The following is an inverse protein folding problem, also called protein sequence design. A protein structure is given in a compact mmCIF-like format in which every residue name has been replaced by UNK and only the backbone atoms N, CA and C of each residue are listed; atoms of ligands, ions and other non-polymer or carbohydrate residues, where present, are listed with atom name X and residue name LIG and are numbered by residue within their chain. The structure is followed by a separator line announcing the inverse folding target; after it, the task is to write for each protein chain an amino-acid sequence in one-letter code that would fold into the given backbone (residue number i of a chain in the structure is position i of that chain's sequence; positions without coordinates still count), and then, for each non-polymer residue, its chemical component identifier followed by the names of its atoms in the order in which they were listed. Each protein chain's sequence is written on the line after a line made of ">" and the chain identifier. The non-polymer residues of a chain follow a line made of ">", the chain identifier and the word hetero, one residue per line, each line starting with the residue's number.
data_IF_108933771134
#
_entry.id   IF_108933771134
#
_cell.length_a   1.000
_cell.length_b   1.000
_cell.length_c   1.000
_cell.angle_alpha   90.00
_cell.angle_beta   90.00
_cell.angle_gamma   90.00
#
_symmetry.space_group_name_H-M   'P 1'
#
loop_
_entity.id
_entity.type
_entity.pdbx_description
1 polymer ?
#
# COMPACT_ATOMS: atom_id res chain seq x y z
N UNK A 1 -23.90 -20.35 -12.17
CA UNK A 1 -23.56 -19.35 -12.12
C UNK A 1 -23.12 -18.85 -13.66
N UNK A 2 -23.44 -18.21 -14.08
CA UNK A 2 -22.96 -17.65 -15.59
C UNK A 2 -21.71 -16.68 -15.30
N UNK A 3 -20.55 -16.22 -15.77
CA UNK A 3 -19.94 -15.51 -15.86
C UNK A 3 -20.22 -14.18 -15.74
N UNK A 4 -21.16 -13.44 -16.95
CA UNK A 4 -21.89 -12.53 -17.32
C UNK A 4 -22.61 -12.37 -16.65
N UNK A 5 -23.33 -12.81 -15.44
CA UNK A 5 -24.41 -12.70 -14.54
C UNK A 5 -23.35 -12.48 -12.92
N UNK A 6 -22.27 -12.61 -12.71
CA UNK A 6 -21.12 -12.54 -11.55
C UNK A 6 -20.63 -11.18 -12.14
N UNK A 7 -20.53 -11.05 -13.22
CA UNK A 7 -19.78 -9.45 -13.43
C UNK A 7 -20.63 -8.61 -13.85
N UNK A 8 -21.91 -8.67 -14.01
CA UNK A 8 -22.79 -7.90 -13.62
C UNK A 8 -23.21 -7.48 -12.06
N UNK A 9 -23.19 -8.77 -10.79
CA UNK A 9 -23.84 -8.18 -10.18
C UNK A 9 -22.14 -8.12 -9.03
N UNK A 10 -20.94 -8.51 -9.64
CA UNK A 10 -19.82 -7.56 -8.90
C UNK A 10 -19.89 -6.01 -9.56
N UNK A 11 -20.21 -5.84 -10.41
CA UNK A 11 -20.59 -4.06 -11.25
C UNK A 11 -21.20 -3.09 -9.69
N UNK A 12 -22.70 -4.45 -10.01
CA UNK A 12 -24.10 -3.70 -8.75
C UNK A 12 -23.04 -3.26 -7.48
N UNK A 13 -22.62 -4.07 -7.17
CA UNK A 13 -21.65 -4.21 -5.60
C UNK A 13 -20.51 -2.95 -5.29
N UNK A 14 -20.27 -2.18 -6.68
CA UNK A 14 -19.52 -1.25 -6.54
C UNK A 14 -17.61 -1.76 -7.02
N UNK A 15 -17.75 -2.82 -7.75
CA UNK A 15 -16.15 -3.44 -8.14
C UNK A 15 -16.23 -2.39 -9.28
N UNK A 16 -14.99 -2.11 -9.85
CA UNK A 16 -14.27 -1.81 -11.65
C UNK A 16 -14.41 -2.56 -12.41
N UNK A 17 -14.02 -3.78 -11.75
CA UNK A 17 -13.81 -4.84 -12.45
C UNK A 17 -14.01 -6.31 -12.10
N UNK A 18 -14.17 -7.21 -12.65
CA UNK A 18 -14.59 -8.86 -12.34
C UNK A 18 -13.78 -9.87 -13.62
N UNK A 19 -13.00 -10.52 -13.35
CA UNK A 19 -12.43 -11.56 -14.17
C UNK A 19 -12.03 -12.67 -13.43
N UNK A 20 -11.64 -13.68 -14.81
CA UNK A 20 -11.96 -15.31 -13.64
C UNK A 20 -10.52 -15.56 -14.17
N UNK A 21 -9.38 -16.44 -13.90
CA UNK A 21 -8.24 -17.16 -13.91
C UNK A 21 -9.39 -18.42 -13.65
N UNK A 22 -8.35 -19.62 -14.04
CA UNK A 22 -8.25 -20.87 -13.78
C UNK A 22 -7.35 -21.44 -12.43
N UNK A 23 -8.08 -21.89 -11.61
CA UNK A 23 -6.88 -22.59 -10.33
C UNK A 23 -6.12 -23.46 -10.65
N UNK A 24 -5.37 -22.91 -10.15
CA UNK A 24 -3.65 -23.76 -10.48
C UNK A 24 -2.46 -23.55 -9.45
N UNK A 25 -1.23 -23.89 -9.94
CA UNK A 25 -0.05 -23.11 -8.96
C UNK A 25 0.11 -21.59 -9.79
N UNK A 26 0.24 -20.85 -8.94
CA UNK A 26 0.41 -19.51 -9.10
C UNK A 26 1.85 -19.05 -10.25
N UNK A 27 1.71 -18.41 -11.63
CA UNK A 27 2.34 -18.26 -12.51
C UNK A 27 4.13 -18.07 -11.92
N UNK A 28 3.52 -16.74 -10.79
CA UNK A 28 4.93 -16.63 -10.39
C UNK A 28 5.50 -16.97 -8.52
N UNK A 29 5.24 -18.70 -8.52
CA UNK A 29 5.26 -19.47 -7.47
C UNK A 29 6.95 -19.41 -7.08
N UNK A 30 7.94 -19.50 -7.78
CA UNK A 30 9.40 -19.96 -7.91
C UNK A 30 9.69 -18.22 -7.35
N UNK A 31 9.21 -17.61 -7.87
CA UNK A 31 9.84 -15.84 -7.40
C UNK A 31 9.74 -15.64 -6.28
N UNK A 32 8.36 -16.29 -5.57
CA UNK A 32 8.08 -15.76 -4.12
C UNK A 32 9.37 -16.76 -3.55
N UNK A 33 9.13 -17.86 -3.69
CA UNK A 33 10.12 -18.85 -3.14
C UNK A 33 11.79 -18.25 -3.10
N UNK A 34 12.16 -17.88 -3.85
CA UNK A 34 13.62 -16.97 -4.02
C UNK A 34 13.47 -15.72 -3.01
N UNK A 35 12.37 -15.28 -3.19
CA UNK A 35 12.24 -14.19 -2.35
C UNK A 35 12.45 -14.15 -0.86
N UNK A 36 12.03 -15.17 -0.80
CA UNK A 36 11.53 -15.64 0.47
C UNK A 36 13.04 -16.00 1.06
N UNK A 37 13.95 -17.23 0.44
CA UNK A 37 15.32 -17.68 0.61
C UNK A 37 15.66 -16.35 0.95
N UNK A 38 15.92 -15.20 0.37
CA UNK A 38 17.09 -14.25 -0.08
C UNK A 38 16.50 -13.28 1.53
N UNK A 39 15.30 -13.33 2.02
CA UNK A 39 14.81 -12.31 2.93
C UNK A 39 14.77 -11.39 2.58
N UNK A 40 14.31 -11.05 1.80
CA UNK A 40 13.75 -9.95 1.15
C UNK A 40 12.51 -9.38 1.59
N UNK A 41 11.87 -10.33 2.44
CA UNK A 41 10.68 -10.25 2.83
C UNK A 41 10.93 -9.51 4.65
N UNK A 42 11.35 -9.60 4.74
CA UNK A 42 12.31 -8.51 6.34
C UNK A 42 11.82 -9.13 6.96
N UNK A 43 10.78 -8.78 8.15
CA UNK A 43 10.16 -9.11 9.31
C UNK A 43 8.90 -10.24 9.13
N UNK A 44 8.08 -9.82 7.62
CA UNK A 44 6.85 -10.58 7.65
C UNK A 44 7.10 -12.20 7.37
N UNK A 45 7.45 -12.52 9.12
CA UNK A 45 6.83 -14.14 8.70
C UNK A 45 6.23 -14.95 8.26
N UNK A 46 5.10 -14.03 8.31
CA UNK A 46 3.77 -14.49 8.13
C UNK A 46 3.92 -15.07 6.20
N UNK A 47 4.59 -14.19 5.72
CA UNK A 47 4.76 -14.61 3.91
C UNK A 47 5.51 -15.81 4.23
N UNK A 48 6.77 -16.30 4.75
CA UNK A 48 7.17 -17.56 5.03
C UNK A 48 5.90 -18.59 5.45
N UNK A 49 5.49 -18.13 6.48
CA UNK A 49 4.45 -19.36 6.75
C UNK A 49 3.43 -19.95 6.12
N UNK A 50 3.45 -18.92 5.51
CA UNK A 50 1.59 -19.11 4.44
C UNK A 50 2.54 -18.95 2.81
N UNK A 51 3.46 -19.95 3.04
CA UNK A 51 3.99 -20.14 1.32
C UNK A 51 3.93 -20.69 0.44
N UNK A 52 3.17 -21.74 0.79
CA UNK A 52 2.82 -23.13 0.20
C UNK A 52 1.45 -22.83 -0.01
N UNK A 53 0.05 -22.44 0.75
CA UNK A 53 -0.91 -21.58 0.63
C UNK A 53 -1.29 -20.52 -0.40
N UNK A 54 -0.01 -19.72 -0.95
CA UNK A 54 0.30 -18.91 -1.68
C UNK A 54 0.16 -19.10 -2.91
N UNK A 55 1.36 -20.04 -3.19
CA UNK A 55 1.78 -20.72 -4.44
C UNK A 55 0.39 -21.66 -4.75
N UNK A 56 -0.40 -21.75 -3.94
CA UNK A 56 -1.32 -23.01 -4.92
C UNK A 56 -2.57 -23.15 -3.96
N UNK A 57 -3.80 -22.11 -4.53
CA UNK A 57 -4.99 -21.94 -4.07
C UNK A 57 -5.79 -23.22 -3.42
N UNK A 58 -4.96 -24.09 -4.27
CA UNK A 58 -6.11 -25.91 -4.02
C UNK A 58 -5.67 -26.27 -2.60
N UNK A 59 -4.65 -25.77 -1.65
CA UNK A 59 -4.39 -25.88 -0.51
C UNK A 59 -5.49 -25.10 0.02
N UNK A 60 -5.79 -23.52 -0.40
CA UNK A 60 -6.95 -23.36 0.43
C UNK A 60 -8.19 -23.42 0.44
N UNK A 61 -8.86 -23.94 -0.73
CA UNK A 61 -10.39 -24.55 -1.40
C UNK A 61 -9.90 -25.67 -1.71
N UNK A 62 -10.01 -26.98 -1.17
CA UNK A 62 -10.14 -28.18 -2.06
C UNK A 62 -11.20 -28.31 -3.24
N UNK A 63 -10.77 -28.59 -4.33
CA UNK A 63 -11.86 -28.65 -5.54
C UNK A 63 -12.26 -27.29 -6.33
N UNK A 64 -10.73 -26.49 -5.50
CA UNK A 64 -10.97 -24.95 -6.50
C UNK A 64 -11.07 -24.91 -7.60
N UNK A 65 -11.82 -24.65 -8.50
CA UNK A 65 -11.85 -24.80 -10.10
C UNK A 65 -11.31 -23.28 -10.63
N UNK A 66 -12.36 -22.10 -9.82
CA UNK A 66 -11.83 -20.67 -10.45
C UNK A 66 -11.37 -19.79 -9.61
N UNK A 67 -10.30 -18.94 -10.18
CA UNK A 67 -10.37 -17.40 -9.29
C UNK A 67 -10.77 -16.42 -9.85
N UNK A 68 -12.10 -16.03 -9.22
CA UNK A 68 -12.45 -14.64 -9.50
C UNK A 68 -11.82 -13.49 -8.91
N UNK A 69 -10.88 -12.87 -9.24
CA UNK A 69 -10.22 -11.15 -9.34
C UNK A 69 -11.28 -10.25 -9.69
N UNK A 70 -11.35 -9.54 -8.81
CA UNK A 70 -11.48 -8.22 -8.49
C UNK A 70 -11.43 -6.99 -8.44
N UNK A 71 -11.40 -5.70 -9.16
CA UNK A 71 -11.01 -4.27 -9.11
C UNK A 71 -10.99 -3.29 -8.69
N UNK A 72 -10.89 -2.71 -7.64
CA UNK A 72 -11.15 -1.67 -7.23
C UNK A 72 -10.93 -0.12 -6.91
N UNK A 73 -11.47 0.80 -7.88
CA UNK A 73 -10.26 1.83 -7.83
C UNK A 73 -10.73 2.89 -7.07
N UNK A 74 -9.32 3.31 -6.07
CA UNK A 74 -9.50 3.94 -4.96
C UNK A 74 -8.44 5.24 -5.36
N UNK A 75 -8.23 5.98 -6.88
CA UNK A 75 -7.72 7.11 -7.03
C UNK A 75 -7.95 8.37 -6.74
N UNK A 76 -8.05 9.27 -5.70
CA UNK A 76 -8.22 10.53 -6.12
C UNK A 76 -6.92 11.22 -5.97
N UNK A 77 -7.23 12.42 -7.02
CA UNK A 77 -6.78 13.52 -7.17
C UNK A 77 -5.39 14.37 -5.28
N UNK A 78 -4.42 14.55 -5.83
CA UNK A 78 -3.88 15.04 -4.48
C UNK A 78 -4.78 16.31 -3.82
N UNK A 79 -4.96 17.04 -3.00
CA UNK A 79 -5.26 18.25 -2.75
C UNK A 79 -4.19 19.37 -3.27
N UNK A 80 -4.71 20.57 -4.28
CA UNK A 80 -4.55 21.86 -4.61
C UNK A 80 -2.97 22.40 -3.58
N UNK A 81 -3.83 22.36 -2.43
CA UNK A 81 -2.96 22.80 -1.27
C UNK A 81 -2.64 22.31 0.25
N UNK A 82 -2.04 21.15 0.10
CA UNK A 82 -0.90 20.34 0.47
C UNK A 82 -0.71 21.52 1.72
N UNK A 83 -1.74 21.17 3.30
CA UNK A 83 -0.85 22.18 4.14
C UNK A 83 0.76 21.65 4.44
N UNK A 84 1.53 22.72 4.40
CA UNK A 84 2.89 22.80 4.40
C UNK A 84 3.56 22.06 5.12
N UNK A 85 3.02 21.99 6.60
CA UNK A 85 3.30 21.15 8.08
C UNK A 85 2.60 19.65 8.04
N UNK A 86 1.85 19.51 7.04
CA UNK A 86 1.58 17.60 6.65
C UNK A 86 2.10 16.89 6.38
N UNK A 87 1.86 15.38 6.89
CA UNK A 87 2.47 14.28 6.37
C UNK A 87 2.14 13.84 5.36
N UNK A 88 3.05 13.22 4.44
CA UNK A 88 2.68 12.36 3.37
C UNK A 88 1.80 10.80 3.43
N UNK A 89 0.61 10.37 3.38
CA UNK A 89 0.30 9.41 3.47
C UNK A 89 -0.53 8.44 1.95
N UNK A 90 0.22 7.07 2.11
CA UNK A 90 -0.17 6.85 0.57
C UNK A 90 -2.03 6.74 0.52
N UNK A 91 -1.94 6.95 -0.84
CA UNK A 91 -3.73 7.12 -1.11
C UNK A 91 -4.89 6.18 -0.70
N UNK A 92 -4.12 5.14 -0.89
CA UNK A 92 -5.10 3.88 -0.55
C UNK A 92 -4.91 4.41 1.43
N UNK A 93 -4.76 4.40 1.92
CA UNK A 93 -5.09 5.26 3.07
C UNK A 93 -6.14 5.87 3.72
N UNK A 94 -6.26 6.97 2.43
CA UNK A 94 -7.01 8.24 3.16
C UNK A 94 -8.29 7.79 3.30
N UNK A 95 -8.69 6.97 3.14
CA UNK A 95 -10.69 6.54 3.26
C UNK A 95 -10.43 5.51 4.39
N UNK A 96 -12.05 4.96 4.35
CA UNK A 96 -11.99 4.25 5.16
C UNK A 96 -11.17 2.47 5.14
N UNK A 97 -11.00 1.90 6.25
CA UNK A 97 -10.57 0.82 5.73
C UNK A 97 -10.73 0.13 4.85
N UNK A 98 -10.02 -0.41 3.30
CA UNK A 98 -10.82 -1.31 2.37
C UNK A 98 -11.09 -2.75 2.90
N UNK A 99 -10.52 -3.26 3.67
CA UNK A 99 -10.21 -4.51 4.06
C UNK A 99 -12.21 -4.55 4.65
N UNK A 100 -12.61 -3.94 5.09
CA UNK A 100 -14.18 -3.79 5.84
C UNK A 100 -14.67 -3.42 4.55
N UNK A 101 -14.57 -2.61 3.72
CA UNK A 101 -15.49 -1.70 2.63
C UNK A 101 -15.65 -3.47 1.61
N UNK A 102 -14.45 -3.58 1.18
CA UNK A 102 -14.33 -4.34 0.33
C UNK A 102 -14.33 -5.43 0.86
N UNK A 103 -14.11 -6.44 1.97
CA UNK A 103 -14.91 -7.30 2.30
C UNK A 103 -16.13 -7.64 2.41
N UNK A 104 -17.02 -6.54 2.92
CA UNK A 104 -18.47 -6.67 3.18
C UNK A 104 -19.28 -7.05 1.64
N UNK A 105 -18.69 -6.04 0.81
CA UNK A 105 -19.17 -6.67 -0.52
C UNK A 105 -18.69 -7.68 -1.43
N UNK A 106 -17.56 -8.15 -1.01
CA UNK A 106 -16.71 -9.70 -2.04
C UNK A 106 -17.70 -10.92 -0.71
N UNK A 107 -18.52 -10.63 0.48
CA UNK A 107 -19.13 -11.22 1.13
C UNK A 107 -20.66 -11.54 0.24
N UNK A 108 -21.06 -10.45 -0.24
CA UNK A 108 -22.00 -10.47 -0.55
C UNK A 108 -22.01 -10.78 -2.04
N UNK A 109 -21.18 -10.86 -2.87
CA UNK A 109 -21.02 -10.97 -3.88
C UNK A 109 -20.96 -12.66 -4.02
N UNK A 110 -19.96 -13.17 -2.97
CA UNK A 110 -19.75 -14.69 -3.02
C UNK A 110 -21.29 -15.87 -2.29
N UNK A 111 -22.46 -14.78 -1.53
CA UNK A 111 -23.62 -15.68 -0.80
C UNK A 111 -24.18 -15.32 -2.50
N UNK A 112 -24.32 -14.62 -3.68
CA UNK A 112 -25.21 -14.76 -4.77
C UNK A 112 -24.33 -15.73 -5.55
N UNK A 113 -23.32 -16.06 -5.38
CA UNK A 113 -22.70 -17.49 -6.13
C UNK A 113 -23.00 -19.18 -5.51
N UNK A 114 -23.32 -18.88 -4.00
CA UNK A 114 -23.38 -19.20 -3.21
C UNK A 114 -24.83 -20.57 -3.64
N UNK A 115 -25.65 -19.44 -4.49
CA UNK A 115 -27.06 -20.12 -4.87
C UNK A 115 -26.72 -20.64 -5.71
N UNK A 116 -25.50 -20.95 -6.58
CA UNK A 116 -25.51 -21.75 -7.52
C UNK A 116 -25.04 -22.95 -7.36
N UNK A 117 -24.55 -23.34 -6.54
CA UNK A 117 -24.05 -24.44 -5.69
C UNK A 117 -22.08 -23.86 -5.60
N UNK A 118 -21.41 -25.02 -4.90
CA UNK A 118 -20.29 -25.07 -4.64
C UNK A 118 -19.85 -24.01 -3.85
N UNK A 119 -18.56 -24.07 -3.31
CA UNK A 119 -17.95 -23.73 -1.80
C UNK A 119 -17.23 -21.71 -2.43
N UNK A 120 -17.08 -21.33 -1.65
CA UNK A 120 -16.05 -20.12 -1.79
C UNK A 120 -15.43 -19.77 -0.52
N UNK A 121 -14.30 -18.85 -1.01
CA UNK A 121 -13.46 -18.23 0.21
C UNK A 121 -13.07 -16.79 -0.28
N UNK A 122 -13.36 -15.86 0.60
CA UNK A 122 -12.76 -14.09 -0.05
C UNK A 122 -11.44 -14.08 0.66
N UNK A 123 -11.16 -13.04 -0.17
CA UNK A 123 -9.86 -12.73 0.12
C UNK A 123 -9.48 -11.19 -0.07
N UNK A 124 -9.28 -9.99 0.51
CA UNK A 124 -8.75 -8.75 0.59
C UNK A 124 -7.31 -8.45 1.38
N UNK A 125 -6.50 -8.54 0.36
CA UNK A 125 -4.98 -8.16 0.93
C UNK A 125 -4.75 -9.14 2.42
N UNK A 126 -5.31 -9.30 3.34
CA UNK A 126 -5.39 -9.93 4.14
C UNK A 126 -4.87 -11.59 4.22
N UNK A 127 -5.25 -11.95 3.27
CA UNK A 127 -5.16 -13.73 2.77
C UNK A 127 -4.08 -14.42 2.66
N UNK A 128 -3.42 -15.88 2.82
CA UNK A 128 -2.36 -16.58 1.61
C UNK A 128 -2.83 -16.50 0.23
N UNK A 129 -2.98 -15.29 -0.75
CA UNK A 129 -3.19 -15.50 -2.04
C UNK A 129 -2.23 -14.53 -2.59
N UNK A 130 -1.66 -14.88 -3.85
CA UNK A 130 -1.35 -14.19 -4.77
C UNK A 130 -1.67 -13.13 -5.36
N UNK A 131 -2.57 -12.33 -4.84
CA UNK A 131 -3.75 -11.46 -5.55
C UNK A 131 -3.02 -10.72 -6.59
N UNK A 132 -2.16 -10.32 -6.87
CA UNK A 132 -1.72 -10.02 -8.23
C UNK A 132 -1.03 -10.73 -9.48
N UNK A 133 -0.66 -11.70 -8.81
CA UNK A 133 -0.78 -12.79 -9.98
C UNK A 133 -1.81 -13.56 -10.91
N UNK A 134 -2.81 -13.91 -9.48
CA UNK A 134 -3.98 -13.95 -10.25
C UNK A 134 -4.93 -12.68 -11.17
N UNK A 135 -4.74 -11.32 -10.87
CA UNK A 135 -4.73 -10.53 -11.56
C UNK A 135 -4.06 -10.25 -12.96
N UNK A 136 -3.07 -10.43 -12.80
CA UNK A 136 -1.84 -10.72 -14.36
C UNK A 136 -2.69 -12.17 -15.12
N UNK A 137 -2.99 -13.34 -14.67
CA UNK A 137 -3.43 -14.41 -14.90
C UNK A 137 -4.66 -14.33 -15.80
N UNK A 138 -5.63 -13.20 -15.28
CA UNK A 138 -6.57 -13.05 -15.85
C UNK A 138 -7.15 -11.97 -16.88
N UNK A 139 -6.03 -10.96 -16.63
CA UNK A 139 -6.06 -9.65 -17.01
C UNK A 139 -6.80 -8.37 -16.45
N UNK A 140 -6.77 -8.74 -15.41
CA UNK A 140 -7.68 -7.47 -14.56
C UNK A 140 -5.91 -6.19 -14.95
N UNK A 141 -4.96 -7.01 -14.67
CA UNK A 141 -3.50 -5.92 -14.54
C UNK A 141 -2.58 -6.72 -15.10
N UNK A 142 -1.43 -6.44 -15.76
CA UNK A 142 -0.19 -7.02 -15.62
C UNK A 142 0.77 -6.57 -14.96
N UNK A 143 1.56 -7.54 -14.59
CA UNK A 143 2.63 -7.27 -13.55
C UNK A 143 3.85 -5.83 -14.04
N UNK A 144 3.74 -4.61 -13.72
CA UNK A 144 5.20 -3.47 -13.54
C UNK A 144 5.92 -3.86 -13.19
N UNK A 145 6.96 -3.35 -13.39
CA UNK A 145 8.42 -3.47 -12.87
C UNK A 145 8.49 -2.79 -11.45
N UNK A 146 7.42 -1.70 -10.94
CA UNK A 146 7.46 -1.64 -9.70
C UNK A 146 7.00 -3.16 -8.84
N UNK A 147 6.55 -4.10 -9.41
CA UNK A 147 5.79 -5.15 -8.59
C UNK A 147 4.10 -5.03 -8.24
N UNK A 148 3.81 -3.84 -8.35
CA UNK A 148 2.59 -3.42 -8.75
C UNK A 148 1.91 -4.21 -10.22
N UNK A 149 0.75 -3.94 -9.59
CA UNK A 149 -0.48 -4.37 -10.76
C UNK A 149 -0.89 -2.72 -11.84
N UNK A 150 -0.79 -2.93 -12.98
CA UNK A 150 -1.25 -1.79 -13.73
C UNK A 150 -2.29 -2.36 -14.78
N UNK A 151 -3.11 -1.21 -14.23
CA UNK A 151 -4.75 -1.46 -15.75
C UNK A 151 -4.43 -0.58 -16.61
N UNK A 152 -4.75 -0.78 -17.79
CA UNK A 152 -5.17 0.56 -18.66
C UNK A 152 -5.73 1.26 -18.29
N UNK A 153 -7.24 1.60 -18.19
CA UNK A 153 -7.72 2.82 -17.61
C UNK A 153 -7.74 3.02 -16.29
N UNK A 154 -7.33 2.00 -15.22
CA UNK A 154 -6.97 2.33 -13.90
C UNK A 154 -5.62 3.09 -13.28
N UNK A 155 -4.59 2.63 -14.22
CA UNK A 155 -3.34 3.04 -13.66
C UNK A 155 -2.84 2.44 -13.01
N UNK A 156 -2.18 2.29 -11.54
CA UNK A 156 -1.68 1.86 -10.63
C UNK A 156 -3.23 1.92 -9.30
N UNK A 157 -4.00 2.78 -9.15
CA UNK A 157 -4.57 2.43 -8.46
C UNK A 157 -6.00 1.75 -8.35
N UNK A 158 -5.88 0.76 -7.81
CA UNK A 158 -6.89 -0.16 -7.52
C UNK A 158 -6.62 -1.29 -6.20
N UNK A 159 -7.60 -1.68 -5.91
CA UNK A 159 -7.58 -2.74 -4.78
C UNK A 159 -7.89 -3.71 -5.66
N UNK A 160 -7.35 -5.22 -5.25
CA UNK A 160 -7.72 -6.30 -5.63
C UNK A 160 -8.71 -6.96 -4.37
N UNK A 161 -9.29 -7.63 -4.98
CA UNK A 161 -9.99 -8.49 -4.30
C UNK A 161 -10.16 -10.12 -4.98
N UNK A 162 -10.06 -11.24 -3.90
CA UNK A 162 -10.37 -12.36 -4.56
C UNK A 162 -11.64 -13.39 -4.34
N UNK A 163 -12.12 -14.27 -5.14
CA UNK A 163 -12.95 -15.47 -4.66
C UNK A 163 -12.52 -16.34 -5.13
N UNK A 164 -12.08 -17.40 -3.92
CA UNK A 164 -11.16 -18.84 -4.47
C UNK A 164 -13.07 -19.37 -4.49
N UNK A 165 -13.20 -20.23 -5.98
CA UNK A 165 -14.42 -21.11 -6.05
C UNK A 165 -14.73 -22.64 -6.87
N UNK A 166 -15.32 -23.38 -5.99
CA UNK A 166 -15.40 -24.31 -6.62
C UNK A 166 -16.58 -24.71 -8.07
N UNK A 167 -16.70 -23.50 -8.35
CA UNK A 167 -17.44 -23.46 -9.84
C UNK A 167 -16.65 -23.39 -10.66
N UNK A 168 -17.17 -23.94 -11.86
CA UNK A 168 -16.29 -23.64 -13.02
C UNK A 168 -16.47 -22.71 -13.94
N UNK A 169 -15.90 -21.83 -14.37
CA UNK A 169 -16.39 -20.40 -14.80
C UNK A 169 -15.42 -20.40 -15.67
N UNK A 170 -15.70 -19.98 -17.18
CA UNK A 170 -14.75 -19.40 -17.92
C UNK A 170 -14.05 -18.88 -17.64
N UNK A 171 -12.78 -18.71 -18.01
CA UNK A 171 -11.47 -17.73 -18.06
C UNK A 171 -11.27 -16.61 -18.51
N UNK A 172 -10.70 -15.75 -18.27
CA UNK A 172 -10.09 -14.70 -19.13
C UNK A 172 -9.20 -14.61 -19.64
N UNK A 173 -8.30 -13.92 -20.80
CA UNK A 173 -6.97 -13.93 -20.76
C UNK A 173 -6.26 -12.58 -20.12
N UNK A 174 -4.81 -13.21 -20.32
CA UNK A 174 -3.97 -12.22 -19.50
C UNK A 174 -3.89 -11.08 -20.52
N UNK A 175 -3.61 -9.66 -19.67
CA UNK A 175 -2.96 -8.52 -20.67
C UNK A 175 -1.82 -8.87 -21.24
N UNK A 176 -1.12 -8.57 -21.96
CA UNK A 176 0.00 -8.15 -22.26
C UNK A 176 1.19 -7.29 -21.33
N UNK A 177 1.91 -7.52 -21.21
CA UNK A 177 3.11 -6.24 -20.74
C UNK A 177 2.87 -4.84 -21.68
N UNK A 178 2.80 -4.13 -20.63
CA UNK A 178 3.03 -2.84 -21.27
C UNK A 178 4.19 -1.91 -20.75
N UNK A 179 4.88 -2.39 -19.88
CA UNK A 179 6.27 -1.40 -19.10
C UNK A 179 7.05 -1.31 -20.28
N UNK A 180 7.49 -2.02 -20.88
CA UNK A 180 8.69 -1.76 -22.50
C UNK A 180 9.88 -1.09 -21.80
N UNK A 181 10.56 -0.30 -22.73
CA UNK A 181 11.63 0.16 -21.63
C UNK A 181 11.79 1.30 -20.03
N UNK A 182 10.51 1.59 -20.08
CA UNK A 182 10.17 2.51 -19.01
C UNK A 182 10.78 1.56 -17.62
N UNK A 183 11.63 2.79 -16.94
CA UNK A 183 12.24 2.29 -15.50
C UNK A 183 11.92 3.79 -14.39
N UNK A 184 10.76 4.67 -14.73
CA UNK A 184 10.31 6.01 -14.05
C UNK A 184 10.40 5.33 -12.63
N UNK A 185 9.54 3.85 -12.38
CA UNK A 185 9.45 3.63 -10.89
C UNK A 185 10.05 3.01 -10.29
N UNK A 186 11.49 2.38 -10.84
CA UNK A 186 12.68 2.31 -10.26
C UNK A 186 13.46 3.17 -9.48
N UNK A 187 13.86 4.59 -11.19
CA UNK A 187 14.27 5.66 -10.38
C UNK A 187 13.87 6.46 -9.85
N UNK A 188 12.18 6.62 -9.40
CA UNK A 188 11.88 7.31 -8.55
C UNK A 188 11.33 6.77 -6.94
N UNK A 189 12.29 5.58 -7.29
CA UNK A 189 12.22 4.81 -5.74
C UNK A 189 13.33 5.46 -4.29
N UNK A 190 13.14 6.25 -3.68
CA UNK A 190 13.98 7.00 -3.09
C UNK A 190 15.02 6.13 -2.57
N UNK A 191 14.99 5.32 -1.78
CA UNK A 191 15.72 3.94 -1.08
C UNK A 191 16.31 2.73 -1.70
N UNK A 192 16.05 3.35 -3.00
CA UNK A 192 16.07 1.70 -4.50
C UNK A 192 16.12 0.12 -3.77
N UNK A 193 14.53 0.51 -3.27
CA UNK A 193 13.61 -0.78 -2.74
C UNK A 193 13.34 -1.39 -3.81
N UNK A 194 13.22 -1.15 -5.34
CA UNK A 194 13.29 -1.67 -6.39
C UNK A 194 14.65 -1.51 -7.19
N UNK A 195 15.47 -2.87 -7.27
CA UNK A 195 16.88 -2.39 -7.38
C UNK A 195 16.87 -3.31 -9.13
N UNK A 196 15.53 -3.76 -9.17
CA UNK A 196 15.84 -4.38 -10.63
C UNK A 196 14.61 -4.47 -11.42
N UNK A 197 13.74 -4.38 -12.61
CA UNK A 197 12.48 -4.76 -12.90
C UNK A 197 11.73 -6.33 -12.31
N UNK A 198 10.46 -5.92 -12.02
CA UNK A 198 10.02 -6.62 -11.38
C UNK A 198 10.70 -7.55 -9.51
N UNK A 199 11.23 -6.78 -9.68
CA UNK A 199 12.41 -7.08 -8.41
C UNK A 199 11.86 -6.12 -6.55
N UNK A 200 11.40 -6.68 -5.88
CA UNK A 200 11.36 -5.44 -4.72
C UNK A 200 12.26 -6.21 -3.22
N UNK A 201 13.15 -5.48 -2.78
CA UNK A 201 13.42 -5.54 -1.09
C UNK A 201 12.52 -5.14 -0.37
N UNK A 202 12.39 -5.80 0.78
CA UNK A 202 10.97 -5.29 1.63
C UNK A 202 11.61 -4.28 2.50
N UNK A 203 13.03 -4.39 2.57
CA UNK A 203 13.81 -4.05 3.62
C UNK A 203 14.31 -2.88 3.43
N UNK A 204 14.17 -2.43 2.32
CA UNK A 204 14.75 -0.97 1.72
C UNK A 204 13.51 -0.21 1.78
N UNK A 205 11.72 -0.62 1.78
CA UNK A 205 11.24 -0.40 0.80
C UNK A 205 10.24 0.53 2.25
N UNK A 206 9.91 1.59 1.76
CA UNK A 206 9.38 2.85 2.62
C UNK A 206 7.98 2.49 3.22
N UNK A 207 7.38 1.63 2.03
CA UNK A 207 5.62 1.51 2.61
C UNK A 207 5.98 0.12 3.73
N UNK A 208 6.94 -0.73 3.58
CA UNK A 208 7.26 -1.79 4.47
C UNK A 208 7.66 -1.19 6.17
N UNK A 209 8.78 -0.25 6.15
CA UNK A 209 9.38 0.65 7.32
C UNK A 209 8.54 1.38 7.56
N UNK A 210 7.29 1.88 7.34
CA UNK A 210 6.38 2.82 7.97
C UNK A 210 5.18 1.91 8.35
N UNK A 211 4.76 0.98 7.76
CA UNK A 211 3.73 0.00 8.47
C UNK A 211 4.38 -1.42 8.67
N UNK A 212 5.18 -2.25 7.96
CA UNK A 212 5.46 -3.51 9.15
C UNK A 212 6.77 -3.87 9.81
N UNK A 213 7.51 -2.92 9.84
CA UNK A 213 8.52 -2.88 10.48
C UNK A 213 7.93 -2.65 11.55
N UNK A 214 8.35 -3.07 13.33
CA UNK A 214 8.35 -2.97 14.15
C UNK A 214 8.94 -2.73 15.03
N UNK A 215 10.56 -2.64 14.57
CA UNK A 215 11.46 -1.81 15.20
C UNK A 215 11.63 -0.65 14.85
N UNK A 216 12.74 0.13 14.86
CA UNK A 216 13.85 1.09 14.27
C UNK A 216 13.89 1.11 13.11
N UNK A 217 13.89 2.46 12.34
CA UNK A 217 13.89 2.82 11.38
C UNK A 217 15.29 3.07 11.24
N UNK A 218 15.92 2.03 10.44
CA UNK A 218 17.37 2.31 10.00
C UNK A 218 17.96 3.88 9.78
N UNK A 219 19.35 4.20 9.94
CA UNK A 219 19.10 5.61 9.96
C UNK A 219 19.46 6.18 8.51
N UNK A 220 20.41 5.21 7.64
CA UNK A 220 20.53 5.37 6.24
C UNK A 220 18.96 5.55 5.18
N UNK A 221 17.98 5.19 5.74
CA UNK A 221 16.42 5.27 5.17
C UNK A 221 15.81 6.68 5.72
N UNK A 222 16.16 7.21 6.89
CA UNK A 222 15.47 7.78 7.83
C UNK A 222 15.91 9.22 6.68
N UNK A 223 16.77 10.00 6.27
CA UNK A 223 16.47 11.08 5.50
C UNK A 223 15.87 10.63 3.89
N UNK A 224 15.69 9.56 3.43
CA UNK A 224 15.10 8.61 2.01
C UNK A 224 13.44 8.72 2.43
N UNK A 225 13.64 8.94 3.38
CA UNK A 225 12.00 8.89 3.89
C UNK A 225 10.69 9.90 3.18
N UNK A 226 11.84 11.16 3.60
CA UNK A 226 11.35 12.56 3.45
C UNK A 226 10.21 12.87 4.72
N UNK A 227 9.21 13.09 3.89
CA UNK A 227 7.69 13.31 4.76
C UNK A 227 6.50 12.32 5.34
N UNK A 228 7.18 10.66 4.92
CA UNK A 228 6.59 10.63 4.06
C UNK A 228 5.79 9.26 6.02
N UNK A 229 4.64 8.95 6.43
CA UNK A 229 4.57 8.89 7.63
C UNK A 229 3.41 7.61 7.53
N UNK A 230 3.31 7.03 6.50
CA UNK A 230 2.44 6.01 6.48
C UNK A 230 2.27 5.50 4.99
N UNK A 231 2.86 4.44 4.45
CA UNK A 231 2.88 3.97 3.23
C UNK A 231 3.81 4.73 2.18
N UNK A 232 3.79 4.91 0.98
CA UNK A 232 4.96 5.32 -0.12
C UNK A 232 4.05 5.08 -1.30
N UNK A 233 3.80 6.08 -2.34
CA UNK A 233 3.23 6.01 -3.77
C UNK A 233 4.04 6.71 -4.43
N UNK A 234 5.35 6.72 -4.56
CA UNK A 234 6.29 7.01 -5.23
C UNK A 234 6.48 6.32 -6.46
N UNK A 235 6.52 5.16 -6.25
CA UNK A 235 6.62 4.15 -7.60
C UNK A 235 5.51 4.45 -8.21
N UNK A 236 4.28 4.57 -7.80
CA UNK A 236 3.08 4.19 -8.34
C UNK A 236 3.02 6.18 -8.78
N UNK A 237 3.16 6.86 -8.50
CA UNK A 237 2.80 8.51 -8.92
C UNK A 237 3.87 8.69 -10.50
N UNK A 238 4.96 7.82 -9.95
CA UNK A 238 5.71 8.12 -10.98
C UNK A 238 5.29 6.83 -12.97
N UNK A 239 4.66 6.54 -12.29
CA UNK A 239 3.83 5.38 -13.54
C UNK A 239 3.02 6.31 -14.53
N UNK A 240 3.61 6.22 -15.65
CA UNK A 240 3.27 6.79 -16.81
C UNK A 240 1.65 6.84 -17.13
N UNK A 241 1.17 5.34 -16.60
CA UNK A 241 -0.26 4.22 -17.17
C UNK A 241 -1.45 5.61 -16.13
N UNK A 242 -0.87 6.08 -15.07
CA UNK A 242 -1.52 6.68 -14.17
C UNK A 242 -2.69 8.08 -15.06
N UNK A 243 -2.05 8.69 -16.31
CA UNK A 243 -2.25 9.56 -16.83
C UNK A 243 -4.22 9.09 -17.31
N UNK A 244 -4.57 7.74 -17.45
CA UNK A 244 -5.58 7.51 -17.71
C UNK A 244 -6.50 6.97 -16.77
N UNK A 245 -6.12 7.41 -15.58
CA UNK A 245 -6.93 7.27 -14.54
C UNK A 245 -7.69 8.08 -14.03
N UNK A 246 -8.81 7.90 -13.59
CA UNK A 246 -10.08 8.83 -13.27
C UNK A 246 -10.75 8.61 -11.46
N UNK A 247 -10.94 9.61 -11.04
CA UNK A 247 -11.17 9.41 -10.14
C UNK A 247 -12.00 8.74 -9.44
N UNK A 248 -11.78 7.94 -8.28
CA UNK A 248 -12.99 7.18 -7.54
C UNK A 248 -14.13 7.92 -7.17
N UNK A 249 -15.53 7.48 -7.51
CA UNK A 249 -17.08 8.14 -6.72
C UNK A 249 -17.26 7.59 -5.84
N UNK A 250 -16.90 6.43 -5.64
CA UNK A 250 -16.97 5.62 -4.28
C UNK A 250 -16.83 6.65 -2.87
N UNK A 251 -18.07 6.84 -2.46
CA UNK A 251 -17.86 7.84 -0.92
C UNK A 251 -17.21 7.06 -0.09
N UNK A 252 -17.20 6.09 0.10
CA UNK A 252 -16.21 5.06 1.11
C UNK A 252 -14.17 5.39 1.33
N UNK A 253 -14.14 5.54 -0.44
CA UNK A 253 -13.15 5.84 -0.52
C UNK A 253 -12.55 7.42 -0.35
N UNK A 254 -13.95 8.18 -0.13
CA UNK A 254 -13.11 10.12 0.34
C UNK A 254 -12.64 9.66 1.33
N UNK A 255 -11.56 10.48 0.94
CA UNK A 255 -10.04 10.92 1.68
C UNK A 255 -10.95 12.24 3.42
N UNK A 256 -10.14 11.48 4.34
CA UNK A 256 -10.53 11.81 5.74
C UNK A 256 -9.70 13.66 5.37
N UNK A 257 -10.40 14.96 5.41
CA UNK A 257 -9.64 15.97 5.77
C UNK A 257 -8.98 16.02 6.92
N UNK A 258 -9.73 15.74 8.47
CA UNK A 258 -9.29 15.20 9.83
C UNK A 258 -7.37 15.21 9.22
N UNK A 259 -7.55 13.78 9.06
CA UNK A 259 -6.23 13.24 8.93
C UNK A 259 -5.33 13.45 7.85
N UNK A 260 -5.34 14.03 6.90
CA UNK A 260 -4.51 14.80 5.28
C UNK A 260 -4.37 15.91 6.01
N UNK A 261 -5.38 16.40 6.66
CA UNK A 261 -4.93 18.36 6.60
C UNK A 261 -3.54 18.09 7.79
N UNK A 262 -3.70 17.65 9.05
CA UNK A 262 -3.10 17.49 10.47
C UNK A 262 -1.85 18.16 10.63
N UNK A 263 -1.46 19.48 10.98
CA UNK A 263 0.06 19.28 10.84
C UNK A 263 0.93 18.21 12.00
N UNK A 264 2.25 17.96 11.59
CA UNK A 264 2.71 16.53 12.17
C UNK A 264 2.83 16.72 13.42
N UNK A 265 3.50 17.81 13.87
CA UNK A 265 3.43 17.66 15.45
C UNK A 265 2.39 17.99 16.36
N UNK A 266 1.08 17.55 16.10
CA UNK A 266 -0.23 17.32 16.49
C UNK A 266 -0.48 16.10 16.89
N UNK A 267 -0.37 15.20 15.73
CA UNK A 267 -0.05 14.09 16.22
C UNK A 267 0.72 13.23 16.97
N UNK A 268 2.32 13.95 17.57
CA UNK A 268 3.09 13.66 18.63
C UNK A 268 2.03 13.62 19.93
N UNK A 269 1.20 14.47 20.02
CA UNK A 269 0.28 14.47 21.25
C UNK A 269 -0.84 13.53 21.37
N UNK A 270 -0.50 12.45 20.52
CA UNK A 270 -1.80 11.28 20.62
C UNK A 270 -1.46 10.13 21.79
N UNK A 271 -2.08 10.70 22.47
CA UNK A 271 -1.94 8.91 23.61
C UNK A 271 -2.75 7.65 22.61
N UNK A 272 -2.20 6.97 23.42
CA UNK A 272 -2.98 5.41 22.49
C UNK A 272 -4.67 5.27 22.68
N UNK A 273 -5.31 5.86 23.44
CA UNK A 273 -7.10 6.22 23.43
C UNK A 273 -7.27 7.05 22.14
N UNK A 274 -6.54 8.71 21.99
CA UNK A 274 -6.23 9.81 20.91
C UNK A 274 -5.79 8.69 19.22
N UNK A 275 -5.22 8.16 19.64
CA UNK A 275 -4.65 7.23 18.48
C UNK A 275 -5.77 6.33 18.01
N UNK A 276 -6.48 5.38 18.76
CA UNK A 276 -7.60 4.36 18.13
C UNK A 276 -8.99 5.10 18.04
N UNK A 277 -9.22 6.29 18.91
CA UNK A 277 -10.10 7.37 18.18
C UNK A 277 -10.02 8.18 16.85
N UNK A 278 -8.81 8.43 16.92
CA UNK A 278 -8.74 9.38 15.41
C UNK A 278 -8.45 8.62 14.06
N UNK A 279 -8.18 7.02 13.90
CA UNK A 279 -7.76 6.15 12.90
C UNK A 279 -8.74 4.93 13.03
N UNK A 280 -9.70 5.61 13.67
CA UNK A 280 -11.37 4.12 13.62
C UNK A 280 -11.71 4.04 12.33
N UNK A 281 -12.00 2.74 11.95
CA UNK A 281 -11.83 2.28 10.73
C UNK A 281 -11.33 2.93 9.78
N UNK A 282 -9.57 3.25 9.53
CA UNK A 282 -8.85 3.33 9.19
C UNK A 282 -7.29 2.43 8.99
N UNK A 283 -6.85 2.08 7.75
CA UNK A 283 -6.02 0.96 7.67
C UNK A 283 -4.39 1.57 8.68
N UNK A 284 -4.41 2.81 9.29
CA UNK A 284 -3.19 3.14 9.47
C UNK A 284 -3.08 2.72 10.85
N UNK A 285 -4.39 1.88 11.63
CA UNK A 285 -4.27 1.32 12.66
C UNK A 285 -3.28 0.30 12.54
N UNK A 286 -2.97 -0.14 11.44
CA UNK A 286 -1.79 -1.32 11.37
C UNK A 286 -0.34 -0.86 11.79
N UNK A 287 0.09 0.42 11.73
CA UNK A 287 0.87 0.62 12.17
C UNK A 287 1.05 0.80 13.74
N UNK A 288 0.01 0.76 14.98
CA UNK A 288 -0.36 1.00 15.87
C UNK A 288 1.19 2.48 15.91
N UNK A 289 0.21 3.14 17.09
CA UNK A 289 0.56 4.38 17.50
C UNK A 289 2.06 4.24 17.24
N UNK A 290 2.67 3.78 18.09
CA UNK A 290 4.48 3.32 18.51
C UNK A 290 4.64 3.64 16.87
N UNK A 291 4.54 2.74 16.05
CA UNK A 291 5.16 2.79 14.69
C UNK A 291 4.64 4.69 13.94
N UNK A 292 3.44 4.44 13.86
CA UNK A 292 3.06 6.00 13.78
C UNK A 292 3.59 6.85 14.11
N UNK A 293 3.90 7.35 15.26
CA UNK A 293 4.46 8.29 15.85
C UNK A 293 6.18 8.06 15.97
N UNK A 294 6.64 6.82 15.29
CA UNK A 294 8.60 6.87 15.01
C UNK A 294 8.09 7.86 14.02
N UNK A 295 7.07 7.27 12.92
CA UNK A 295 7.01 7.69 11.47
C UNK A 295 6.87 9.35 11.47
N UNK A 296 6.62 9.46 12.23
CA UNK A 296 5.76 11.26 12.26
C UNK A 296 7.13 11.96 12.92
N UNK A 297 8.06 11.53 13.65
CA UNK A 297 9.50 11.58 14.30
C UNK A 297 10.45 12.32 12.90
N UNK A 298 10.13 10.67 12.29
CA UNK A 298 11.45 10.76 11.24
C UNK A 298 11.09 12.43 10.26
N UNK A 299 9.49 12.12 9.87
CA UNK A 299 8.99 13.22 9.11
C UNK A 299 9.13 14.37 9.44
N UNK A 300 9.28 14.72 10.63
CA UNK A 300 9.58 16.19 11.35
C UNK A 300 11.31 16.51 10.99
N UNK A 301 12.08 15.16 11.45
CA UNK A 301 13.61 15.41 11.54
C UNK A 301 13.99 15.74 9.92
N UNK A 302 13.26 15.46 9.03
CA UNK A 302 13.92 15.79 7.63
C UNK A 302 12.91 17.10 7.23
N UNK A 303 11.42 17.95 7.72
CA UNK A 303 11.13 18.94 6.98
C UNK A 303 10.88 19.72 8.27
N UNK A 304 10.98 19.29 9.20
CA UNK A 304 10.50 20.51 10.31
C UNK A 304 11.22 21.65 10.68
N UNK A 305 10.84 22.61 11.47
CA UNK A 305 11.82 24.01 12.20
C UNK A 305 12.07 23.84 13.26
N UNK A 306 12.74 24.54 13.92
CA UNK A 306 12.55 25.27 15.50
C UNK A 306 11.59 25.23 16.11
N UNK A 307 10.18 25.44 15.52
CA UNK A 307 9.07 25.16 16.26
C UNK A 307 8.26 24.49 16.19
N UNK A 308 8.83 23.16 16.06
CA UNK A 308 8.17 21.89 16.00
C UNK A 308 9.26 20.90 17.30
N UNK A 309 10.58 22.11 18.28
CA UNK A 309 11.13 20.77 18.62
C UNK A 309 10.27 21.32 19.92
N UNK A 310 9.56 21.91 20.54
CA UNK A 310 8.85 22.10 21.86
C UNK A 310 7.75 20.69 21.68
N UNK A 311 7.21 20.24 21.01
CA UNK A 311 6.49 18.44 20.97
C UNK A 311 7.89 17.85 20.66
N UNK A 312 8.66 17.57 19.86
CA UNK A 312 9.45 17.10 20.01
C UNK A 312 10.14 16.46 20.80
N UNK A 313 10.39 17.58 21.82
CA UNK A 313 10.93 17.02 23.20
C UNK A 313 10.15 16.46 24.21
N UNK A 314 8.79 16.55 23.96
CA UNK A 314 7.65 16.37 24.49
C UNK A 314 7.80 14.71 24.72
N UNK A 315 8.06 14.27 23.10
CA UNK A 315 8.19 13.16 22.44
C UNK A 315 9.36 12.27 22.62
N UNK A 316 10.33 12.74 23.06
CA UNK A 316 11.83 12.20 23.46
C UNK A 316 11.49 11.71 25.26
N UNK A 317 10.29 12.43 25.93
CA UNK A 317 9.87 11.92 26.86
C UNK A 317 8.65 10.43 27.06
N UNK A 318 8.73 9.98 25.50
CA UNK A 318 7.91 8.87 25.46
C UNK A 318 7.95 7.70 25.92
N UNK A 319 6.94 6.74 26.59
CA UNK A 319 7.35 5.75 27.26
C UNK A 319 7.61 4.48 26.18
N UNK A 320 7.15 5.00 24.95
CA UNK A 320 7.82 3.78 24.16
C UNK A 320 9.32 4.29 23.72
N UNK A 321 10.12 3.73 23.93
CA UNK A 321 11.71 3.57 23.84
C UNK A 321 11.85 3.90 22.42
N UNK A 322 11.09 3.54 21.16
CA UNK A 322 10.97 3.44 19.66
C UNK A 322 10.88 4.75 19.40
N UNK A 323 9.58 6.18 20.15
CA UNK A 323 9.43 7.09 19.70
C UNK A 323 10.44 8.13 20.40
N UNK A 324 11.18 7.90 21.35
CA UNK A 324 12.07 8.94 21.95
C UNK A 324 13.07 8.86 21.72
N UNK A 325 13.52 7.61 20.71
CA UNK A 325 15.06 7.11 19.78
C UNK A 325 14.67 7.99 18.42
N UNK A 326 13.69 8.03 17.78
CA UNK A 326 12.97 9.21 16.73
C UNK A 326 12.97 10.32 16.71
N UNK A 327 12.25 10.82 18.16
CA UNK A 327 12.17 12.32 18.60
C UNK A 327 14.02 12.71 18.81
N UNK A 328 14.50 11.84 19.34
CA UNK A 328 15.85 12.55 19.67
C UNK A 328 17.08 12.56 18.38
N UNK A 329 16.86 11.88 17.36
CA UNK A 329 17.01 11.94 16.09
C UNK A 329 16.88 12.96 15.65
N UNK A 330 15.19 13.30 15.64
CA UNK A 330 14.56 14.30 14.46
C UNK A 330 15.58 15.74 15.47
N UNK A 331 14.95 15.96 16.84
CA UNK A 331 15.38 16.95 17.24
C UNK A 331 17.27 17.77 16.84
N UNK A 332 18.29 16.52 17.02
CA UNK A 332 19.65 16.70 16.40
C UNK A 332 19.69 16.87 14.77
N UNK A 333 18.76 16.60 14.26
CA UNK A 333 18.51 17.28 12.42
C UNK A 333 17.91 18.35 12.22
N UNK A 334 17.01 18.93 13.49
CA UNK A 334 16.90 20.64 13.14
C UNK A 334 17.70 21.04 13.70
N UNK A 335 18.50 20.75 14.96
CA UNK A 335 19.02 21.72 15.70
C UNK A 335 20.38 22.16 14.72
N UNK A 336 20.89 20.82 13.77
CA UNK A 336 22.56 21.07 12.91
C UNK A 336 21.67 21.32 11.63
N UNK A 337 20.17 21.74 11.31
CA UNK A 337 20.04 22.92 10.35
C UNK A 337 19.81 24.12 10.52
N UNK A 338 19.70 24.31 11.86
CA UNK A 338 19.03 25.50 12.44
C UNK A 338 20.42 26.72 12.63
N UNK A 339 22.16 25.85 12.76
CA UNK A 339 23.21 26.10 12.66
C UNK A 339 23.82 26.28 11.69
N UNK A 340 23.39 25.73 10.64
CA UNK A 340 24.34 25.50 9.47
C UNK A 340 24.10 27.08 9.10
N UNK A 341 25.87 27.40 8.65
CA UNK A 341 25.39 29.33 7.82
C UNK A 341 24.89 28.94 6.66
N UNK A 342 23.68 29.90 6.55
CA UNK A 342 23.18 30.18 5.71
C UNK A 342 23.71 30.27 4.15
N UNK A 343 24.03 29.28 3.34
CA UNK A 343 24.90 29.45 2.22
C UNK A 343 23.46 30.20 1.11
N UNK A 344 23.52 31.40 0.44
CA UNK A 344 22.80 31.74 -0.23
C UNK A 344 22.96 30.73 -1.26
N UNK A 345 21.34 31.22 -1.68
CA UNK A 345 21.31 30.17 -2.93
C UNK A 345 22.05 30.80 -4.25
N UNK A 346 22.80 30.19 -4.85
CA UNK A 346 23.74 30.55 -5.75
C UNK A 346 22.46 31.26 -7.23
N UNK A 347 22.42 32.34 -7.47
CA UNK A 347 21.39 32.86 -8.64
C UNK A 347 22.24 32.46 -9.89
N UNK A 348 22.36 31.47 -10.70
CA UNK A 348 22.58 31.07 -12.35
C UNK A 348 21.68 30.06 -12.36
N UNK A 349 20.80 30.52 -13.06
CA UNK A 349 20.69 30.22 -14.44
C UNK A 349 19.46 30.92 -15.27
N UNK A 350 20.01 32.04 -15.90
CA UNK A 350 19.39 32.83 -17.24
C UNK A 350 20.38 32.62 -17.71
N UNK A 351 19.78 31.52 -18.97
CA UNK A 351 20.01 31.62 -20.47
C UNK A 351 19.44 30.42 -20.96
#
# INVERSE_FOLDING_TARGET
>A
MKKEALCTEAVRLGFNLCRVARAGAAPHADALELWLQNGHHATMDWMRRTAEERTDPRKLLPGVSSVVVLATNYYRAAPEDPTADAGRIARYAWGADYHDVLGARLRALAATMESSGGQQRCFVDGGPVLERDWAAACGVSWHGKSTMGIHPQLGTWFFLSVILTTLELEPDVPLPDRCGRCTRCIDACPTGAIDTPYHLDARRCISYLTIENKGPIPEEFRVAMGERIFGCDDCLDACPWNRFARESRDAQMAPSAEILGKPLREFLRLDEAAFKSLFRGSPILRAKRRGFLRNVCVALGNKGTTRDLPDLRMASGDHEPLVREHAQWAIARIEERATAPHQPRSSTESR
#
